data_IF_186007548971
#
_entry.id   IF_186007548971
#
_cell.length_a   1.000
_cell.length_b   1.000
_cell.length_c   1.000
_cell.angle_alpha   90.00
_cell.angle_beta   90.00
_cell.angle_gamma   90.00
#
_symmetry.space_group_name_H-M   'P 1'
#
loop_
_entity.id
_entity.type
_entity.pdbx_description
1 polymer ?
#
# COMPACT_ATOMS: atom_id res chain seq x y z
N UNK A 1 -50.92 -16.76 48.55
CA UNK A 1 -52.30 -17.67 47.93
C UNK A 1 -52.37 -17.17 46.59
N UNK A 2 -52.35 -17.66 45.41
CA UNK A 2 -52.28 -19.25 45.25
C UNK A 2 -51.84 -19.52 43.99
N UNK A 3 -51.39 -20.87 43.88
CA UNK A 3 -50.64 -21.73 43.08
C UNK A 3 -51.43 -21.84 41.82
N UNK A 4 -51.15 -21.87 40.57
CA UNK A 4 -51.19 -23.22 39.44
C UNK A 4 -50.34 -23.69 38.82
N UNK A 5 -50.00 -25.16 38.39
CA UNK A 5 -49.21 -25.86 38.50
C UNK A 5 -49.78 -26.65 36.99
N UNK A 6 -48.67 -27.54 36.27
CA UNK A 6 -48.68 -28.65 35.66
C UNK A 6 -48.57 -28.43 33.88
N UNK A 7 -48.37 -28.98 33.24
CA UNK A 7 -46.96 -30.47 33.12
C UNK A 7 -47.32 -30.31 31.52
N UNK A 8 -46.07 -30.68 31.19
CA UNK A 8 -45.30 -31.58 30.57
C UNK A 8 -45.59 -32.59 29.83
N UNK A 9 -44.56 -32.99 28.46
CA UNK A 9 -44.41 -34.27 27.81
C UNK A 9 -44.49 -34.42 26.34
N UNK A 10 -44.03 -35.10 25.35
CA UNK A 10 -44.42 -35.77 24.86
C UNK A 10 -44.02 -34.71 23.29
N UNK A 11 -43.63 -35.37 22.02
CA UNK A 11 -43.35 -36.12 21.57
C UNK A 11 -42.59 -36.71 20.27
N UNK A 12 -41.66 -37.70 20.23
CA UNK A 12 -40.64 -37.78 19.48
C UNK A 12 -41.68 -38.31 18.39
N UNK A 13 -41.17 -37.62 16.52
CA UNK A 13 -41.62 -38.32 15.81
C UNK A 13 -40.13 -38.00 14.45
N UNK A 14 -39.47 -38.66 14.00
CA UNK A 14 -38.72 -38.72 12.96
C UNK A 14 -40.35 -39.27 12.11
N UNK A 15 -40.07 -39.68 10.61
CA UNK A 15 -39.69 -40.23 9.59
C UNK A 15 -38.43 -40.22 8.48
N UNK A 16 -37.51 -39.87 7.88
CA UNK A 16 -37.80 -41.61 7.13
C UNK A 16 -37.38 -41.19 5.73
N UNK A 17 -35.82 -40.99 4.88
CA UNK A 17 -35.56 -41.32 3.46
C UNK A 17 -36.45 -41.07 2.46
N UNK A 18 -35.91 -40.19 1.25
CA UNK A 18 -35.63 -40.28 0.09
C UNK A 18 -34.38 -40.16 -0.96
N UNK A 19 -33.81 -41.05 -1.13
CA UNK A 19 -33.35 -41.28 -1.89
C UNK A 19 -33.62 -40.81 -3.32
N UNK A 20 -32.68 -39.55 -4.28
CA UNK A 20 -32.76 -39.02 -5.79
C UNK A 20 -31.23 -39.25 -6.26
N UNK A 21 -30.61 -40.47 -6.69
CA UNK A 21 -29.95 -40.18 -7.62
C UNK A 21 -30.02 -38.98 -8.54
N UNK A 22 -29.44 -38.24 -8.67
CA UNK A 22 -29.76 -37.35 -9.74
C UNK A 22 -28.18 -37.23 -10.63
N UNK A 23 -28.23 -37.60 -11.60
CA UNK A 23 -26.80 -37.58 -12.83
C UNK A 23 -26.26 -36.41 -12.63
N UNK A 24 -24.59 -36.70 -12.78
CA UNK A 24 -23.79 -35.98 -12.65
C UNK A 24 -23.42 -35.16 -14.59
N UNK A 25 -23.81 -33.63 -14.73
CA UNK A 25 -23.32 -33.73 -15.94
C UNK A 25 -21.48 -33.49 -16.12
N UNK A 26 -21.02 -34.57 -16.36
CA UNK A 26 -19.83 -34.27 -16.77
C UNK A 26 -19.25 -32.96 -17.61
N UNK A 27 -18.81 -31.51 -16.84
CA UNK A 27 -17.94 -30.59 -17.61
C UNK A 27 -16.56 -30.68 -17.85
N UNK A 28 -16.73 -31.80 -18.93
CA UNK A 28 -14.66 -31.58 -19.24
C UNK A 28 -13.96 -30.21 -18.72
N UNK A 29 -13.12 -30.37 -18.12
CA UNK A 29 -12.32 -29.80 -17.57
C UNK A 29 -10.74 -29.60 -18.65
N UNK A 30 -10.96 -28.93 -19.62
CA UNK A 30 -9.19 -28.88 -20.50
C UNK A 30 -8.45 -28.85 -19.60
N UNK A 31 -6.99 -30.28 -19.77
CA UNK A 31 -5.80 -30.21 -19.19
C UNK A 31 -5.36 -28.29 -19.37
N UNK A 32 -4.24 -27.49 -18.71
CA UNK A 32 -3.36 -26.26 -19.07
C UNK A 32 -2.32 -27.28 -20.14
N UNK A 33 -2.43 -26.41 -21.19
CA UNK A 33 -1.76 -26.29 -22.65
C UNK A 33 -0.42 -26.15 -21.69
N UNK A 34 0.33 -27.09 -21.43
CA UNK A 34 1.78 -27.03 -21.07
C UNK A 34 2.68 -26.42 -22.56
N UNK A 35 2.75 -25.20 -22.46
CA UNK A 35 3.99 -24.85 -23.59
C UNK A 35 5.28 -25.42 -23.17
N UNK A 36 5.75 -25.89 -24.20
CA UNK A 36 7.25 -26.42 -24.37
C UNK A 36 8.29 -25.42 -23.82
N UNK A 37 8.78 -25.56 -22.38
CA UNK A 37 9.98 -25.18 -22.07
C UNK A 37 11.05 -24.94 -22.65
N UNK A 38 11.25 -23.78 -23.73
CA UNK A 38 12.89 -23.85 -24.15
C UNK A 38 13.84 -23.78 -22.80
N UNK A 39 15.22 -24.49 -23.00
CA UNK A 39 16.25 -24.79 -22.54
C UNK A 39 16.70 -23.36 -22.00
N UNK A 40 16.19 -21.99 -21.00
CA UNK A 40 17.07 -21.69 -20.82
C UNK A 40 18.06 -21.84 -20.30
N UNK A 41 19.30 -21.96 -20.83
CA UNK A 41 20.59 -21.85 -19.85
C UNK A 41 20.84 -21.12 -18.75
N UNK A 42 20.34 -21.85 -17.53
CA UNK A 42 20.72 -21.26 -16.37
C UNK A 42 22.53 -20.22 -16.27
N UNK A 43 22.64 -19.00 -16.53
CA UNK A 43 23.50 -18.61 -16.13
C UNK A 43 23.66 -18.41 -14.21
N UNK A 44 24.56 -18.58 -13.37
CA UNK A 44 24.69 -18.10 -12.18
C UNK A 44 24.97 -16.73 -12.29
N UNK A 45 23.89 -15.88 -11.91
CA UNK A 45 24.24 -14.35 -11.99
C UNK A 45 22.90 -13.31 -11.23
N UNK A 46 22.95 -13.60 -10.33
CA UNK A 46 21.95 -12.83 -9.05
C UNK A 46 22.65 -11.30 -9.40
N UNK A 47 22.37 -10.86 -9.91
CA UNK A 47 21.73 -9.24 -8.93
C UNK A 47 21.27 -8.07 -10.45
N UNK A 48 19.29 -7.93 -10.26
CA UNK A 48 19.23 -7.00 -11.04
C UNK A 48 18.51 -5.97 -10.33
N UNK A 49 19.22 -5.28 -9.54
CA UNK A 49 19.23 -3.59 -9.19
C UNK A 49 18.83 -2.61 -10.52
N UNK A 50 17.17 -2.42 -10.37
CA UNK A 50 17.01 -1.51 -11.29
C UNK A 50 15.81 -0.55 -10.69
N UNK A 51 16.30 0.48 -10.19
CA UNK A 51 15.28 1.67 -9.81
C UNK A 51 16.42 2.87 -9.86
N UNK A 52 16.42 3.37 -10.94
CA UNK A 52 16.93 4.92 -11.00
C UNK A 52 15.46 5.63 -11.45
N UNK A 53 14.75 6.68 -10.88
CA UNK A 53 14.47 7.61 -11.08
C UNK A 53 15.58 8.77 -11.52
N UNK A 54 15.43 8.50 -13.08
CA UNK A 54 16.33 9.71 -13.77
C UNK A 54 16.27 11.29 -13.23
N UNK A 55 17.34 11.68 -12.88
CA UNK A 55 18.21 12.89 -13.09
C UNK A 55 17.08 13.66 -14.00
N UNK A 56 16.20 14.57 -14.50
CA UNK A 56 15.56 15.53 -15.26
C UNK A 56 15.22 16.74 -15.05
N UNK A 57 16.12 17.92 -15.34
CA UNK A 57 16.19 19.23 -15.38
C UNK A 57 14.63 19.75 -14.37
N UNK A 58 14.45 21.04 -13.72
CA UNK A 58 13.85 21.28 -12.84
C UNK A 58 13.45 22.79 -14.18
N UNK A 59 12.05 22.90 -14.16
CA UNK A 59 11.47 24.39 -14.49
C UNK A 59 11.44 24.90 -13.26
N UNK A 60 12.22 25.96 -13.09
CA UNK A 60 11.62 26.81 -11.81
C UNK A 60 10.55 27.19 -11.42
N UNK A 61 9.94 27.11 -10.57
CA UNK A 61 8.39 27.52 -10.41
C UNK A 61 7.74 26.72 -8.61
N UNK A 62 8.44 27.67 -7.70
CA UNK A 62 7.16 27.66 -6.49
C UNK A 62 7.86 26.22 -5.77
N UNK A 63 8.16 26.48 -4.40
CA UNK A 63 8.91 25.44 -3.31
C UNK A 63 8.66 23.91 -3.67
N UNK A 64 7.50 23.82 -4.15
CA UNK A 64 7.23 22.48 -4.77
C UNK A 64 7.39 21.75 -6.13
N UNK A 65 8.09 22.78 -7.41
CA UNK A 65 8.86 21.87 -8.12
C UNK A 65 9.93 21.47 -8.34
N UNK A 66 11.01 21.38 -6.97
CA UNK A 66 12.02 20.14 -6.24
C UNK A 66 11.28 18.77 -5.73
N UNK A 67 9.78 18.87 -5.99
CA UNK A 67 9.56 17.62 -4.88
C UNK A 67 9.31 16.37 -6.45
N UNK A 68 10.10 15.43 -5.88
CA UNK A 68 10.26 14.26 -7.08
C UNK A 68 9.44 13.00 -6.37
N UNK A 69 9.15 11.75 -6.70
CA UNK A 69 8.79 10.59 -6.50
C UNK A 69 10.24 10.49 -5.65
N UNK A 70 10.29 9.92 -4.59
CA UNK A 70 11.41 9.17 -4.13
C UNK A 70 11.89 10.47 -2.67
N UNK A 71 11.47 11.83 -3.21
CA UNK A 71 12.23 12.88 -2.43
C UNK A 71 11.85 12.56 -0.64
N UNK A 72 12.50 12.95 0.18
CA UNK A 72 12.69 13.10 1.31
C UNK A 72 11.93 14.51 1.61
N UNK A 73 10.63 14.42 2.33
CA UNK A 73 9.44 15.21 3.01
C UNK A 73 9.26 15.23 4.44
N UNK A 74 8.87 16.68 5.30
CA UNK A 74 8.75 16.58 6.34
C UNK A 74 6.88 17.46 6.46
N UNK A 75 6.36 16.69 6.87
CA UNK A 75 4.80 17.39 7.05
C UNK A 75 4.97 18.75 8.42
N UNK A 76 4.15 19.79 7.63
CA UNK A 76 4.49 21.21 8.09
C UNK A 76 3.86 21.70 9.03
N UNK A 77 2.30 20.99 8.30
CA UNK A 77 1.24 21.03 9.33
C UNK A 77 0.06 20.15 9.16
N UNK A 78 -0.34 19.56 10.13
CA UNK A 78 -1.09 18.32 10.16
C UNK A 78 -2.83 18.92 9.63
N UNK A 79 -2.88 18.08 8.57
CA UNK A 79 -4.23 17.98 7.56
C UNK A 79 -5.69 17.47 9.00
N UNK A 80 -6.54 18.10 8.59
CA UNK A 80 -7.40 17.72 9.31
C UNK A 80 -7.68 16.59 8.95
N UNK A 81 -8.14 16.50 7.38
CA UNK A 81 -8.84 15.51 6.96
C UNK A 81 -7.80 14.43 6.04
N UNK A 82 -7.70 13.33 6.45
CA UNK A 82 -6.39 12.63 5.76
C UNK A 82 -7.19 11.27 4.79
N UNK A 83 -6.84 11.20 3.72
CA UNK A 83 -7.32 10.33 2.64
C UNK A 83 -6.12 9.24 2.80
N UNK A 84 -6.88 8.41 3.08
CA UNK A 84 -6.01 6.13 3.06
C UNK A 84 -6.18 5.54 2.09
N UNK A 85 -4.76 5.34 2.02
CA UNK A 85 -4.61 4.46 1.05
C UNK A 85 -4.68 2.90 0.58
N UNK A 86 -5.65 2.89 1.53
CA UNK A 86 -5.98 1.10 1.91
C UNK A 86 -7.02 0.46 0.92
N UNK A 87 -7.64 -0.83 1.17
CA UNK A 87 -7.67 -1.29 -0.42
C UNK A 87 -9.48 -0.48 -0.58
N UNK A 88 -10.06 -0.20 0.23
CA UNK A 88 -10.88 1.06 0.40
C UNK A 88 -10.75 2.46 0.60
N UNK A 89 -10.28 3.18 -0.30
CA UNK A 89 -9.81 4.23 -0.13
C UNK A 89 -11.06 5.22 1.07
N UNK A 90 -10.73 5.62 1.97
CA UNK A 90 -11.40 6.33 2.55
C UNK A 90 -10.72 7.83 3.68
N UNK A 91 -11.99 8.42 3.92
CA UNK A 91 -11.24 9.70 3.76
C UNK A 91 -11.87 9.95 5.69
N UNK A 92 -10.84 10.54 6.43
CA UNK A 92 -11.02 10.25 8.01
C UNK A 92 -10.34 11.30 8.74
N UNK A 93 -11.13 11.70 9.58
CA UNK A 93 -10.70 12.75 10.28
C UNK A 93 -9.10 12.41 11.02
N UNK A 94 -8.44 13.38 11.03
CA UNK A 94 -6.92 12.67 11.29
C UNK A 94 -6.97 13.22 12.64
N UNK A 95 -7.45 11.74 13.78
CA UNK A 95 -7.04 11.67 15.27
C UNK A 95 -5.79 11.75 15.36
N UNK A 96 -4.73 12.25 15.19
CA UNK A 96 -3.23 12.42 15.59
C UNK A 96 -2.50 11.38 14.85
N UNK A 97 -3.01 10.88 13.92
CA UNK A 97 -2.10 9.72 12.79
C UNK A 97 -1.41 10.63 12.26
N UNK A 98 -1.04 11.89 11.77
CA UNK A 98 -0.41 13.05 11.09
C UNK A 98 -0.28 13.78 12.08
N UNK A 99 1.40 14.39 11.96
CA UNK A 99 1.32 15.12 13.24
C UNK A 99 2.62 16.26 12.03
N UNK A 100 1.99 17.57 12.74
CA UNK A 100 3.36 18.42 12.23
C UNK A 100 4.64 17.80 12.62
N UNK A 101 5.83 17.68 11.66
CA UNK A 101 7.45 17.12 12.07
C UNK A 101 7.38 15.65 11.39
N UNK A 102 6.55 15.57 11.42
CA UNK A 102 6.12 13.65 10.58
C UNK A 102 6.99 13.59 9.56
N UNK A 103 7.90 12.98 9.21
CA UNK A 103 9.13 12.26 8.21
C UNK A 103 8.57 11.56 7.46
N UNK A 104 8.55 11.86 5.89
CA UNK A 104 7.91 11.11 4.83
C UNK A 104 8.70 10.74 3.83
N UNK A 105 7.84 9.74 2.93
CA UNK A 105 9.11 10.05 1.47
C UNK A 105 7.57 9.99 0.46
N UNK A 106 7.54 10.96 -0.56
CA UNK A 106 6.71 11.06 -1.44
C UNK A 106 7.10 9.29 -2.77
N UNK A 107 5.83 8.62 -2.70
CA UNK A 107 5.42 7.44 -3.27
C UNK A 107 5.19 7.71 -4.95
N UNK A 108 4.18 8.55 -5.13
CA UNK A 108 3.78 8.95 -6.12
C UNK A 108 2.88 10.25 -6.46
N UNK A 109 3.08 10.90 -7.32
CA UNK A 109 2.26 12.11 -7.54
C UNK A 109 0.88 11.74 -8.27
N UNK A 110 0.32 12.80 -7.85
CA UNK A 110 -1.36 12.63 -8.32
C UNK A 110 -1.46 14.43 -8.86
N UNK A 111 -2.44 14.35 -9.61
CA UNK A 111 -3.25 15.37 -10.14
C UNK A 111 -3.53 16.26 -9.27
N UNK A 112 -3.43 17.44 -9.16
CA UNK A 112 -4.42 18.95 -8.32
C UNK A 112 -3.24 18.47 -7.42
N UNK A 113 -1.98 18.50 -7.13
CA UNK A 113 -0.54 18.78 -6.14
C UNK A 113 -1.52 18.32 -5.04
N UNK A 114 -1.89 17.06 -4.99
CA UNK A 114 -1.87 15.70 -4.31
C UNK A 114 -1.03 14.48 -4.37
N UNK A 115 0.19 14.28 -3.22
CA UNK A 115 0.92 13.72 -3.75
C UNK A 115 0.42 12.30 -2.57
N UNK A 116 0.87 11.11 -3.14
CA UNK A 116 1.07 9.79 -2.51
C UNK A 116 2.52 9.87 -1.62
N UNK A 117 2.15 9.75 -0.21
CA UNK A 117 3.38 10.15 0.99
C UNK A 117 3.52 8.79 2.06
N UNK A 118 4.18 8.32 1.95
CA UNK A 118 4.84 6.83 2.81
C UNK A 118 4.94 7.82 4.00
N UNK A 119 4.28 7.83 5.67
CA UNK A 119 4.75 8.21 6.40
C UNK A 119 4.85 6.22 7.31
N UNK A 120 5.90 6.88 8.88
CA UNK A 120 5.60 5.67 9.61
C UNK A 120 4.21 4.63 9.37
N UNK A 121 3.68 5.83 9.33
CA UNK A 121 2.00 5.23 10.19
C UNK A 121 1.27 4.09 9.07
N UNK A 122 1.65 5.10 7.98
CA UNK A 122 0.69 4.51 6.47
C UNK A 122 1.12 5.03 5.45
N UNK A 123 0.26 4.79 4.12
CA UNK A 123 0.47 5.52 2.99
C UNK A 123 -0.58 6.64 3.08
N UNK A 124 -0.90 8.05 2.70
CA UNK A 124 -1.50 9.00 2.52
C UNK A 124 -1.54 9.93 0.95
N UNK A 125 -2.72 10.34 0.95
CA UNK A 125 -2.71 11.33 0.24
C UNK A 125 -2.84 12.81 0.69
N UNK A 126 -1.50 13.33 1.04
CA UNK A 126 -1.32 14.62 0.87
C UNK A 126 -1.19 16.01 0.32
N UNK A 127 -2.02 16.99 0.29
CA UNK A 127 -1.59 18.07 -0.58
C UNK A 127 -0.20 18.72 -0.16
N UNK A 128 0.20 19.09 -1.88
CA UNK A 128 1.58 20.11 -1.46
C UNK A 128 1.82 21.20 -0.27
N UNK A 129 0.45 21.50 0.15
CA UNK A 129 0.76 22.89 0.90
C UNK A 129 0.90 22.13 2.53
N UNK A 130 0.92 20.87 2.60
CA UNK A 130 0.95 19.98 4.21
C UNK A 130 2.33 19.74 4.25
N UNK A 131 3.33 19.68 3.59
CA UNK A 131 4.86 19.27 3.67
C UNK A 131 5.69 20.05 2.86
N UNK A 132 6.83 19.77 3.06
CA UNK A 132 8.31 20.83 2.59
C UNK A 132 9.06 19.74 2.00
N UNK A 133 9.86 20.07 1.05
CA UNK A 133 11.02 18.81 0.85
C UNK A 133 11.77 18.92 2.58
N UNK A 134 12.26 17.84 2.18
CA UNK A 134 13.56 17.84 3.48
C UNK A 134 15.34 17.78 2.55
N UNK A 135 15.73 19.10 2.55
CA UNK A 135 17.24 18.87 1.88
C UNK A 135 18.26 17.58 2.67
N UNK A 136 17.73 16.58 2.34
CA UNK A 136 18.85 15.60 2.47
C UNK A 136 20.78 16.04 2.00
N UNK A 137 21.07 16.64 2.89
CA UNK A 137 22.70 17.14 2.82
C UNK A 137 22.91 15.92 1.91
N UNK A 138 24.00 16.46 0.63
CA UNK A 138 24.74 15.76 0.12
C UNK A 138 26.21 15.75 0.89
N UNK A 139 26.12 14.52 1.58
CA UNK A 139 28.04 14.28 2.62
C UNK A 139 28.78 15.00 1.36
N UNK A 140 29.78 15.72 1.55
CA UNK A 140 31.02 16.60 1.22
C UNK A 140 31.58 15.61 0.88
N UNK A 141 31.59 15.18 -0.60
CA UNK A 141 33.49 14.56 -0.51
C UNK A 141 34.21 15.69 -0.82
N UNK A 142 34.68 16.05 0.50
CA UNK A 142 35.83 15.94 0.90
C UNK A 142 36.69 15.18 1.25
N UNK A 143 37.51 14.45 -0.25
CA UNK A 143 38.78 13.71 -0.40
C UNK A 143 40.03 14.57 0.31
N UNK A 144 40.33 13.87 1.44
CA UNK A 144 41.76 14.28 1.74
C UNK A 144 42.59 13.97 1.17
N UNK A 145 43.21 14.93 -0.39
CA UNK A 145 44.18 14.33 -1.24
C UNK A 145 45.30 15.63 -0.36
N UNK A 146 46.29 14.17 0.39
CA UNK A 146 47.69 15.10 0.74
C UNK A 146 48.15 15.98 -0.12
N UNK A 147 48.73 16.98 0.63
CA UNK A 147 49.87 18.06 0.36
C UNK A 147 51.14 17.14 -0.25
N UNK A 148 51.79 17.15 -1.53
CA UNK A 148 52.46 16.70 -2.07
C UNK A 148 53.44 17.94 -2.54
N UNK A 149 54.66 17.50 -1.23
CA UNK A 149 56.17 18.27 -1.75
C UNK A 149 56.92 18.90 -2.62
#
# INVERSE_FOLDING_TARGET
MAASASASVGRMLQPSLAAATGAAPSSFAPPPQQVPATPVRRRPGGVAVRCAPSGGVAPAGDTTSKLRVGSPIVVVEAPVMLKTAASVPSLRYNSGQVKAGDVGRIMARKPKDVWAVRLAVGTYLLDGKFFRPLDAGEDDDESPVTPDE
#
